data_IF_276001863731
#
_entry.id   IF_276001863731
#
_cell.length_a   1.000
_cell.length_b   1.000
_cell.length_c   1.000
_cell.angle_alpha   90.00
_cell.angle_beta   90.00
_cell.angle_gamma   90.00
#
_symmetry.space_group_name_H-M   'P 1'
#
loop_
_entity.id
_entity.type
_entity.pdbx_description
1 polymer ?
#
# COMPACT_ATOMS: atom_id res chain seq x y z
N UNK A 1 35.75 14.36 6.02
CA UNK A 1 34.78 13.61 4.82
C UNK A 1 33.63 14.20 4.87
N UNK A 2 33.02 14.98 4.58
CA UNK A 2 31.87 15.63 4.59
C UNK A 2 30.59 14.72 3.88
N UNK A 3 29.98 14.17 5.15
CA UNK A 3 28.64 13.22 5.35
C UNK A 3 27.62 13.77 4.33
N UNK A 4 27.40 13.68 3.22
CA UNK A 4 26.72 14.36 1.99
C UNK A 4 25.16 13.00 2.06
N UNK A 5 24.45 13.24 1.59
CA UNK A 5 23.30 12.42 1.08
C UNK A 5 23.49 11.96 -0.60
N UNK A 6 23.42 10.40 -0.57
CA UNK A 6 23.87 10.47 -1.68
C UNK A 6 22.31 10.24 -3.04
N UNK A 7 20.86 11.15 -2.09
CA UNK A 7 19.81 11.60 -3.18
C UNK A 7 20.03 12.65 -3.56
N UNK A 8 20.28 13.73 -3.00
CA UNK A 8 20.22 15.70 -2.76
C UNK A 8 21.55 15.82 -3.10
N UNK A 9 22.57 15.61 -2.75
CA UNK A 9 24.49 15.18 -3.00
C UNK A 9 24.11 16.52 -2.16
N UNK A 10 23.62 17.25 -1.02
CA UNK A 10 23.51 18.03 -0.39
C UNK A 10 23.95 17.47 1.44
N UNK A 11 24.73 18.68 2.38
CA UNK A 11 24.69 18.02 3.85
C UNK A 11 23.43 17.61 4.55
N UNK A 12 23.94 16.57 4.82
CA UNK A 12 22.64 15.74 5.64
C UNK A 12 21.67 16.77 6.40
N UNK A 13 20.81 16.63 6.02
CA UNK A 13 19.71 17.68 6.84
C UNK A 13 18.61 16.85 7.27
N UNK A 14 18.38 16.30 9.07
CA UNK A 14 17.50 15.18 9.34
C UNK A 14 17.96 13.94 9.19
N UNK A 15 19.55 13.51 8.85
CA UNK A 15 19.86 12.13 8.67
C UNK A 15 18.77 10.82 9.50
N UNK A 16 17.92 10.06 8.65
CA UNK A 16 17.58 8.37 9.42
C UNK A 16 18.55 7.53 9.03
N UNK A 17 18.96 7.02 9.87
CA UNK A 17 19.88 5.70 9.78
C UNK A 17 18.66 4.60 9.53
N UNK A 18 18.78 3.83 8.16
CA UNK A 18 17.83 2.72 7.72
C UNK A 18 18.82 1.33 8.42
N UNK A 19 17.62 0.64 8.70
CA UNK A 19 18.66 -1.16 9.34
C UNK A 19 19.57 -1.31 8.65
N UNK A 20 20.06 -0.97 7.20
CA UNK A 20 20.75 -1.64 6.68
C UNK A 20 22.32 -0.38 6.81
N UNK A 21 22.16 0.85 7.91
CA UNK A 21 23.40 1.47 8.36
C UNK A 21 23.79 2.41 7.11
N UNK A 22 22.50 2.93 6.25
CA UNK A 22 22.94 4.06 5.32
C UNK A 22 22.17 5.27 5.61
N UNK A 23 22.63 6.33 5.47
CA UNK A 23 22.26 7.46 5.90
C UNK A 23 21.78 8.08 4.79
N UNK A 24 20.14 8.73 4.89
CA UNK A 24 19.55 9.72 3.83
C UNK A 24 19.11 10.64 4.61
N UNK A 25 18.46 12.23 3.82
CA UNK A 25 17.96 12.86 4.52
C UNK A 25 16.39 12.22 4.69
N UNK A 26 15.62 12.49 5.68
CA UNK A 26 14.37 12.49 5.71
C UNK A 26 13.26 12.45 4.39
N UNK A 27 13.68 13.74 3.87
CA UNK A 27 13.07 14.35 2.90
C UNK A 27 13.43 13.37 1.28
N UNK A 28 14.38 12.97 1.51
CA UNK A 28 14.66 12.62 0.28
C UNK A 28 14.15 10.51 0.44
N UNK A 29 13.80 9.93 1.38
CA UNK A 29 13.13 8.98 1.54
C UNK A 29 11.71 9.09 1.61
N UNK A 30 11.24 10.14 2.28
CA UNK A 30 10.15 10.40 2.57
C UNK A 30 9.18 10.43 0.62
N UNK A 31 9.95 11.11 -0.27
CA UNK A 31 9.89 11.54 -1.79
C UNK A 31 10.08 10.02 -2.36
N UNK A 32 11.40 9.11 -2.02
CA UNK A 32 11.03 8.06 -2.85
C UNK A 32 10.08 7.26 -2.31
N UNK A 33 9.33 7.28 -1.66
CA UNK A 33 8.41 6.49 -0.53
C UNK A 33 7.05 7.32 -1.74
N UNK A 34 7.05 8.18 -2.16
CA UNK A 34 5.81 8.47 -2.64
C UNK A 34 5.91 8.64 -4.03
N UNK A 35 7.34 8.15 -4.23
CA UNK A 35 7.41 7.41 -6.27
C UNK A 35 7.11 6.12 -5.87
N UNK A 36 6.91 5.37 -4.94
CA UNK A 36 6.29 4.43 -4.61
C UNK A 36 4.98 3.99 -4.40
N UNK A 37 4.20 4.90 -5.26
CA UNK A 37 2.61 4.89 -5.05
C UNK A 37 2.59 3.77 -6.00
N UNK A 38 2.53 2.61 -5.68
CA UNK A 38 2.25 1.49 -7.04
C UNK A 38 0.35 1.56 -6.95
N UNK A 39 0.32 1.65 -7.96
CA UNK A 39 -1.26 1.23 -8.14
C UNK A 39 -1.61 -0.07 -8.19
N UNK A 40 -2.54 -0.50 -7.07
CA UNK A 40 -2.80 -1.76 -6.99
C UNK A 40 -3.96 -2.30 -8.11
N UNK A 41 -3.28 -2.87 -9.33
CA UNK A 41 -5.24 -3.36 -10.05
C UNK A 41 -5.88 -4.16 -10.16
N UNK A 42 -6.67 -3.84 -10.43
CA UNK A 42 -7.75 -4.92 -10.70
C UNK A 42 -7.82 -6.15 -11.14
N UNK A 43 -7.73 -7.55 -10.09
CA UNK A 43 -7.53 -9.05 -10.39
C UNK A 43 -8.61 -9.46 -11.18
N UNK A 44 -9.49 -8.72 -11.58
CA UNK A 44 -11.04 -9.29 -12.49
C UNK A 44 -10.28 -9.13 -14.18
N UNK A 45 -9.64 -7.66 -14.04
CA UNK A 45 -9.37 -7.16 -15.36
C UNK A 45 -8.37 -7.57 -15.89
N UNK A 46 -7.95 -8.22 -17.11
CA UNK A 46 -7.51 -8.89 -18.17
C UNK A 46 -6.41 -8.12 -18.43
N UNK A 47 -6.66 -6.36 -18.24
CA UNK A 47 -6.29 -5.41 -19.47
C UNK A 47 -5.04 -4.53 -18.61
N UNK A 48 -4.35 -5.44 -17.05
CA UNK A 48 -3.20 -4.91 -16.86
C UNK A 48 -3.38 -3.24 -16.18
N UNK A 49 -4.08 -2.65 -16.48
CA UNK A 49 -4.26 -1.33 -16.52
C UNK A 49 -4.96 -0.30 -15.41
N UNK A 50 -6.40 -1.13 -15.17
CA UNK A 50 -7.39 -0.97 -14.15
C UNK A 50 -7.13 -0.59 -13.02
N UNK A 51 -7.38 0.18 -12.53
CA UNK A 51 -6.79 0.52 -10.88
C UNK A 51 -8.00 -0.07 -10.17
N UNK A 52 -7.22 -1.02 -8.68
CA UNK A 52 -8.56 -0.99 -8.01
C UNK A 52 -9.24 0.21 -7.42
N UNK A 53 -10.35 0.20 -7.06
CA UNK A 53 -11.06 1.42 -5.75
C UNK A 53 -11.23 0.29 -4.82
N UNK A 54 -11.51 -0.90 -4.31
CA UNK A 54 -11.31 -1.25 -3.14
C UNK A 54 -10.86 -2.52 -3.18
N UNK A 55 -10.49 -2.96 -2.10
CA UNK A 55 -10.02 -4.48 -1.90
C UNK A 55 -10.78 -5.14 -0.69
N UNK A 56 -11.21 -6.94 -1.04
CA UNK A 56 -12.03 -7.27 -0.41
C UNK A 56 -10.94 -7.98 0.22
N UNK A 57 -10.91 -7.90 1.95
CA UNK A 57 -10.12 -8.93 2.76
C UNK A 57 -10.59 -10.70 3.15
N UNK A 58 -12.04 -10.85 2.67
CA UNK A 58 -12.76 -11.52 2.98
C UNK A 58 -12.05 -12.42 1.49
N UNK A 59 -11.72 -12.20 0.68
CA UNK A 59 -11.65 -12.99 -0.77
C UNK A 59 -10.20 -12.42 -1.34
N UNK A 60 -9.52 -11.91 -0.25
CA UNK A 60 -7.98 -11.28 -0.60
C UNK A 60 -7.47 -10.97 -1.96
N UNK A 61 -8.71 -10.22 -2.93
CA UNK A 61 -8.69 -9.52 -4.23
C UNK A 61 -9.14 -8.19 -4.00
N UNK A 62 -8.89 -7.41 -4.77
CA UNK A 62 -8.72 -6.21 -5.64
C UNK A 62 -9.27 -5.77 -6.46
N UNK A 63 -10.81 -5.00 -6.59
CA UNK A 63 -11.68 -4.55 -7.30
C UNK A 63 -11.94 -3.36 -7.71
N UNK A 64 -12.13 -3.22 -9.39
CA UNK A 64 -12.54 -1.95 -9.77
C UNK A 64 -13.88 -1.50 -9.43
N UNK A 65 -14.09 -0.01 -9.68
CA UNK A 65 -15.51 0.26 -9.33
C UNK A 65 -16.57 -0.72 -9.99
N UNK A 66 -16.58 -1.58 -11.36
CA UNK A 66 -17.20 -2.64 -11.52
C UNK A 66 -17.83 -3.81 -10.76
N UNK A 67 -15.85 -4.33 -10.67
CA UNK A 67 -16.08 -6.08 -9.94
C UNK A 67 -16.56 -5.70 -8.53
N UNK A 68 -16.19 -4.26 -7.90
CA UNK A 68 -16.53 -4.10 -6.62
C UNK A 68 -18.25 -4.05 -6.55
N UNK A 69 -18.76 -3.88 -7.63
CA UNK A 69 -20.65 -3.80 -7.68
C UNK A 69 -21.42 -5.17 -6.70
N UNK A 70 -20.94 -6.25 -7.13
CA UNK A 70 -21.41 -7.18 -6.40
C UNK A 70 -21.12 -7.31 -5.12
N UNK A 71 -20.51 -6.89 -4.27
CA UNK A 71 -19.81 -6.96 -3.04
C UNK A 71 -21.00 -5.90 -1.91
N UNK A 72 -21.60 -5.11 -2.99
CA UNK A 72 -22.69 -4.10 -2.16
C UNK A 72 -23.72 -4.30 -2.82
N UNK A 73 -24.33 -4.73 -3.89
CA UNK A 73 -25.40 -5.26 -4.42
C UNK A 73 -26.22 -7.03 -4.12
N UNK A 74 -25.29 -7.50 -4.15
CA UNK A 74 -25.76 -9.28 -4.00
C UNK A 74 -25.70 -9.50 -2.01
N UNK A 75 -26.90 -9.60 -1.73
CA UNK A 75 -26.85 -9.59 -0.42
C UNK A 75 -25.91 -11.36 0.40
N UNK A 76 -25.49 -11.59 -0.72
CA UNK A 76 -24.09 -12.98 -0.24
C UNK A 76 -23.13 -12.42 -0.51
N UNK A 77 -22.64 -11.32 -0.48
CA UNK A 77 -21.51 -10.77 -0.36
C UNK A 77 -21.37 -9.27 0.52
N UNK A 78 -22.63 -8.65 0.69
CA UNK A 78 -22.90 -7.73 1.06
C UNK A 78 -21.89 -7.49 2.84
N UNK A 79 -21.99 -8.82 3.09
CA UNK A 79 -21.25 -9.00 4.75
C UNK A 79 -19.22 -8.80 4.48
N UNK A 80 -18.93 -8.82 3.01
CA UNK A 80 -17.86 -9.00 3.41
C UNK A 80 -16.84 -7.69 3.36
N UNK A 81 -15.91 -7.45 3.94
CA UNK A 81 -15.31 -5.89 4.30
C UNK A 81 -14.36 -5.57 2.86
N UNK A 82 -14.72 -4.22 2.92
CA UNK A 82 -13.98 -3.57 2.18
C UNK A 82 -13.26 -2.22 2.66
N UNK A 83 -11.98 -2.51 1.89
CA UNK A 83 -11.20 -1.65 2.28
C UNK A 83 -10.36 -0.92 1.03
N UNK A 84 -10.00 0.27 1.39
CA UNK A 84 -8.80 1.04 0.40
C UNK A 84 -7.73 -0.03 -0.13
N UNK A 85 -7.43 0.33 -1.40
CA UNK A 85 -6.73 -1.23 -1.96
C UNK A 85 -5.11 -0.25 -1.15
N UNK A 86 -4.45 -1.40 -0.88
CA UNK A 86 -3.02 -0.74 -0.09
C UNK A 86 -2.20 -1.35 -0.93
N UNK A 87 -1.01 -0.68 -0.82
CA UNK A 87 0.46 -1.14 -1.69
C UNK A 87 1.12 -2.28 -0.92
N UNK A 88 1.34 -1.68 0.41
CA UNK A 88 1.92 -2.73 1.55
C UNK A 88 0.89 -3.42 2.09
N UNK A 89 1.25 -4.29 2.41
CA UNK A 89 0.66 -5.91 2.90
C UNK A 89 0.29 -5.30 4.70
N UNK A 90 1.02 -4.89 5.23
CA UNK A 90 0.74 -4.46 6.62
C UNK A 90 -0.73 -3.20 6.50
N UNK A 91 -0.77 -2.56 5.38
CA UNK A 91 -2.04 -1.08 5.70
C UNK A 91 -3.52 -2.03 5.79
N UNK A 92 -3.27 -3.83 5.19
CA UNK A 92 -4.40 -4.19 5.24
C UNK A 92 -4.85 -4.53 6.79
N UNK A 93 -4.02 -4.50 7.53
CA UNK A 93 -4.07 -5.45 9.00
C UNK A 93 -4.81 -3.75 9.72
N UNK A 94 -5.59 -4.08 10.56
CA UNK A 94 -6.35 -3.28 11.33
C UNK A 94 -4.85 -2.82 13.08
N UNK A 95 -4.79 -1.38 12.88
CA UNK A 95 -3.88 -1.57 14.16
C UNK A 95 -4.29 -1.60 15.32
N UNK A 96 -5.37 -2.31 15.40
CA UNK A 96 -6.14 -2.39 16.96
C UNK A 96 -6.36 -3.96 17.01
N UNK A 97 -6.53 -5.17 16.07
CA UNK A 97 -6.56 -6.14 15.70
C UNK A 97 -5.41 -7.20 15.17
N UNK A 98 -3.98 -6.77 16.22
CA UNK A 98 -3.01 -7.69 15.99
C UNK A 98 -3.37 -9.50 15.79
N UNK A 99 -4.58 -10.27 15.40
CA UNK A 99 -3.97 -11.59 15.24
C UNK A 99 -4.94 -11.90 13.92
N UNK A 100 -3.74 -12.85 13.94
CA UNK A 100 -4.79 -13.25 12.46
C UNK A 100 -6.01 -14.25 12.56
N UNK A 101 -7.00 -14.16 11.83
CA UNK A 101 -7.91 -14.72 11.33
C UNK A 101 -7.95 -16.23 11.63
N UNK A 102 -7.81 -17.02 13.08
CA UNK A 102 -8.06 -18.17 12.83
C UNK A 102 -9.08 -19.01 13.00
N UNK A 103 -9.47 -19.93 11.97
CA UNK A 103 -10.62 -20.40 11.81
C UNK A 103 -11.35 -21.35 12.75
#
# INVERSE_FOLDING_TARGET
>A
GELTCPICLDAFRCPCTLSCGHSFCLKCVEGAWDAVATVVLCDFCNDGTTAASKTCLRCDMSYCVTHVKPHQENPKFRGHILVAPATNPEDRKCKTHRKELEF
#
